data_IF_028981123065
#
_entry.id   IF_028981123065
#
_cell.length_a   1.000
_cell.length_b   1.000
_cell.length_c   1.000
_cell.angle_alpha   90.00
_cell.angle_beta   90.00
_cell.angle_gamma   90.00
#
_symmetry.space_group_name_H-M   'P 1'
#
loop_
_entity.id
_entity.type
_entity.pdbx_description
1 polymer ?
#
# COMPACT_ATOMS: atom_id res chain seq x y z
N UNK A 1 -6.56 -49.43 -18.72
CA UNK A 1 -5.46 -49.34 -18.89
C UNK A 1 -4.71 -48.44 -18.05
N UNK A 2 -4.31 -48.30 -16.54
CA UNK A 2 -4.34 -47.62 -15.33
C UNK A 2 -2.91 -47.42 -15.17
N UNK A 3 -2.58 -46.24 -15.50
CA UNK A 3 -1.33 -45.59 -15.08
C UNK A 3 -1.18 -44.96 -13.89
N UNK A 4 -0.50 -45.69 -13.27
CA UNK A 4 0.43 -45.34 -12.15
C UNK A 4 1.12 -44.43 -12.36
N UNK A 5 1.17 -43.25 -11.42
CA UNK A 5 2.73 -42.15 -10.77
C UNK A 5 3.04 -42.20 -9.68
N UNK A 6 4.20 -43.12 -9.47
CA UNK A 6 4.70 -43.46 -8.07
C UNK A 6 5.44 -41.87 -7.87
N UNK A 7 5.07 -41.45 -6.51
CA UNK A 7 5.34 -39.87 -6.04
C UNK A 7 6.76 -40.71 -5.64
N UNK A 8 8.16 -40.37 -6.20
CA UNK A 8 9.38 -40.24 -5.97
C UNK A 8 9.67 -38.83 -5.56
N UNK A 9 9.81 -38.27 -3.64
CA UNK A 9 10.53 -37.35 -3.07
C UNK A 9 11.62 -37.38 -3.36
N UNK A 10 11.59 -36.23 -3.98
CA UNK A 10 13.49 -35.55 -4.82
C UNK A 10 13.46 -34.59 -3.29
N UNK A 11 14.63 -34.61 -2.20
CA UNK A 11 14.76 -33.88 -1.54
C UNK A 11 15.74 -33.34 -2.69
N UNK A 12 15.99 -31.92 -2.79
CA UNK A 12 17.24 -30.90 -3.20
C UNK A 12 17.53 -30.25 -2.07
N UNK A 13 18.60 -30.80 -1.90
CA UNK A 13 19.49 -29.64 -0.56
C UNK A 13 20.29 -28.59 -1.39
N UNK A 14 19.83 -27.81 -1.45
CA UNK A 14 20.47 -26.73 -2.26
C UNK A 14 21.06 -26.12 -1.42
N UNK A 15 23.08 -25.91 -1.31
CA UNK A 15 23.79 -25.66 -1.55
C UNK A 15 23.91 -23.97 -1.82
N UNK A 16 23.89 -22.77 -1.17
CA UNK A 16 23.71 -21.41 -2.15
C UNK A 16 24.81 -21.05 -2.54
N UNK A 17 25.59 -21.76 -3.20
CA UNK A 17 27.12 -21.63 -4.12
C UNK A 17 27.07 -21.37 -5.22
N UNK A 18 26.18 -21.96 -6.02
CA UNK A 18 26.68 -22.59 -7.71
C UNK A 18 26.19 -21.14 -8.45
N UNK A 19 26.99 -20.87 -9.36
CA UNK A 19 26.92 -19.48 -10.16
C UNK A 19 25.69 -19.86 -11.39
N UNK A 20 25.00 -19.04 -11.56
CA UNK A 20 23.63 -19.25 -12.44
C UNK A 20 24.47 -19.94 -13.95
N UNK A 21 25.20 -19.30 -14.23
CA UNK A 21 25.79 -19.97 -15.54
C UNK A 21 26.21 -21.25 -15.90
N UNK A 22 25.91 -22.32 -15.35
CA UNK A 22 25.82 -23.51 -15.83
C UNK A 22 24.27 -23.99 -15.67
N UNK A 23 23.34 -23.63 -15.87
CA UNK A 23 21.94 -24.36 -15.89
C UNK A 23 21.87 -24.24 -17.44
N UNK A 24 21.32 -25.46 -18.39
CA UNK A 24 20.88 -25.47 -19.12
C UNK A 24 19.34 -24.39 -19.85
N UNK A 25 19.45 -23.76 -20.73
CA UNK A 25 18.41 -23.37 -21.17
C UNK A 25 17.11 -23.26 -20.85
N UNK A 26 16.37 -24.56 -20.47
CA UNK A 26 15.52 -24.99 -19.73
C UNK A 26 15.35 -24.53 -18.25
N UNK A 27 16.78 -24.99 -17.91
CA UNK A 27 16.96 -24.96 -16.37
C UNK A 27 17.17 -23.54 -15.15
N UNK A 28 17.99 -22.70 -16.49
CA UNK A 28 16.89 -21.73 -16.16
C UNK A 28 16.02 -20.74 -16.30
N UNK A 29 15.18 -20.82 -17.89
CA UNK A 29 13.63 -20.63 -17.52
C UNK A 29 12.98 -21.14 -16.23
N UNK A 30 13.29 -22.19 -15.54
CA UNK A 30 12.59 -22.75 -14.52
C UNK A 30 12.86 -22.03 -13.60
N UNK A 31 14.24 -22.14 -13.39
CA UNK A 31 14.90 -21.17 -11.85
C UNK A 31 14.17 -19.87 -11.84
N UNK A 32 14.31 -18.87 -12.87
CA UNK A 32 13.52 -17.93 -13.29
C UNK A 32 12.40 -17.59 -12.96
N UNK A 33 11.14 -18.54 -13.06
CA UNK A 33 9.85 -18.88 -13.24
C UNK A 33 9.76 -18.88 -11.76
N UNK A 34 10.80 -19.50 -10.83
CA UNK A 34 10.80 -20.00 -9.67
C UNK A 34 11.03 -19.07 -8.82
N UNK A 35 11.77 -17.83 -9.04
CA UNK A 35 12.36 -16.61 -8.19
C UNK A 35 10.77 -15.51 -9.04
N UNK A 36 10.38 -15.51 -9.85
CA UNK A 36 9.48 -14.52 -9.83
C UNK A 36 8.09 -15.08 -9.30
N UNK A 37 7.83 -15.49 -7.81
CA UNK A 37 6.94 -15.32 -7.51
C UNK A 37 5.98 -14.92 -7.88
N UNK A 38 4.52 -14.98 -8.65
CA UNK A 38 3.41 -13.72 -9.08
C UNK A 38 3.54 -12.83 -8.24
N UNK A 39 3.51 -11.43 -8.33
CA UNK A 39 3.41 -10.55 -7.36
C UNK A 39 2.18 -10.34 -7.04
N UNK A 40 1.75 -10.86 -5.90
CA UNK A 40 -0.02 -10.58 -5.67
C UNK A 40 -0.47 -9.58 -6.40
N UNK A 41 -1.22 -9.71 -6.98
CA UNK A 41 -2.45 -8.36 -7.11
C UNK A 41 -2.46 -6.90 -6.31
N UNK A 42 -2.22 -6.40 -6.30
CA UNK A 42 -2.07 -4.95 -5.17
C UNK A 42 -3.57 -4.75 -4.51
N UNK A 43 -3.74 -5.01 -3.42
CA UNK A 43 -4.83 -4.42 -2.66
C UNK A 43 -4.94 -3.21 -2.21
N UNK A 44 -4.04 -2.51 -2.20
CA UNK A 44 -4.03 -0.92 -1.99
C UNK A 44 -3.21 -0.19 -2.69
N UNK A 45 -3.94 1.12 -3.46
CA UNK A 45 -3.02 1.99 -4.52
C UNK A 45 -2.63 3.19 -3.58
N UNK A 46 -1.29 3.64 -3.74
CA UNK A 46 -1.29 4.86 -3.19
C UNK A 46 -0.76 5.55 -3.82
N UNK A 47 -1.91 6.93 -4.18
CA UNK A 47 -1.23 7.90 -5.38
C UNK A 47 -0.95 9.10 -4.29
N UNK A 48 -0.26 9.89 -5.78
CA UNK A 48 0.34 11.12 -5.20
C UNK A 48 0.62 11.79 -6.09
N UNK A 49 -0.18 13.52 -5.68
CA UNK A 49 0.06 14.37 -7.02
C UNK A 49 1.38 14.81 -7.78
N UNK A 50 2.58 14.59 -6.87
CA UNK A 50 3.81 14.90 -7.28
C UNK A 50 4.79 13.78 -6.93
N UNK A 51 6.06 14.01 -7.27
CA UNK A 51 7.31 12.95 -6.99
C UNK A 51 7.48 13.93 -5.33
N UNK A 52 7.48 15.13 -5.64
CA UNK A 52 7.84 15.49 -3.73
C UNK A 52 7.00 15.11 -2.65
N UNK A 53 6.01 14.40 -3.16
CA UNK A 53 4.95 14.10 -1.83
C UNK A 53 5.51 12.50 -1.56
N UNK A 54 6.64 12.35 -2.24
CA UNK A 54 7.02 10.72 -2.11
C UNK A 54 7.78 10.56 -0.55
N UNK A 55 8.26 11.42 -0.14
CA UNK A 55 9.23 11.65 1.39
C UNK A 55 8.28 11.39 2.22
N UNK A 56 6.95 11.79 1.88
CA UNK A 56 5.84 11.40 2.73
C UNK A 56 5.17 10.23 2.91
N UNK A 57 5.14 9.93 1.40
CA UNK A 57 3.95 8.94 1.30
C UNK A 57 4.81 7.60 1.41
N UNK A 58 5.69 7.36 0.95
CA UNK A 58 6.63 6.27 1.19
C UNK A 58 6.43 6.04 2.77
N UNK A 59 6.14 6.34 3.81
CA UNK A 59 5.49 5.76 4.63
C UNK A 59 4.45 5.05 4.82
N UNK A 60 3.61 5.61 4.13
CA UNK A 60 2.16 3.59 4.26
C UNK A 60 2.88 2.95 2.88
N UNK A 61 4.00 3.07 2.21
CA UNK A 61 4.39 1.64 1.53
C UNK A 61 4.70 0.84 2.82
N UNK A 62 6.41 1.06 3.45
CA UNK A 62 6.53 0.97 4.36
C UNK A 62 6.21 0.00 5.43
N UNK A 63 4.70 0.81 5.92
CA UNK A 63 3.75 0.26 6.81
C UNK A 63 2.96 -1.11 6.32
N UNK A 64 2.58 -0.55 4.97
CA UNK A 64 1.61 -1.90 3.90
C UNK A 64 2.89 -3.11 3.90
N UNK A 65 4.18 -2.84 3.88
CA UNK A 65 4.87 -3.85 3.74
C UNK A 65 5.49 -4.65 4.57
N UNK A 66 5.24 -3.68 5.64
CA UNK A 66 5.55 -4.62 7.45
C UNK A 66 4.33 -5.42 7.41
N UNK A 67 3.33 -5.05 7.32
CA UNK A 67 1.87 -5.98 7.36
C UNK A 67 1.67 -6.64 6.30
N UNK A 68 2.90 -7.03 5.25
CA UNK A 68 2.87 -7.73 4.17
C UNK A 68 1.64 -7.66 3.21
N UNK A 69 0.90 -6.48 3.12
CA UNK A 69 -0.28 -6.02 2.24
C UNK A 69 0.61 -5.50 0.69
N UNK A 70 -0.06 -6.47 -0.06
CA UNK A 70 0.58 -6.20 -1.84
C UNK A 70 -0.09 -4.52 -2.04
N UNK A 71 0.90 -4.05 -2.54
CA UNK A 71 0.38 -2.56 -2.59
C UNK A 71 1.03 -2.17 -4.04
N UNK A 72 0.62 -0.93 -4.37
CA UNK A 72 1.03 -0.08 -5.61
C UNK A 72 1.26 1.04 -5.53
N UNK A 73 2.52 1.82 -6.09
CA UNK A 73 2.18 3.54 -5.88
C UNK A 73 2.57 3.76 -7.19
N UNK A 74 1.67 5.33 -7.40
CA UNK A 74 1.49 6.45 -8.17
C UNK A 74 1.73 7.74 -8.52
N UNK A 75 2.14 8.16 -9.34
CA UNK A 75 2.09 9.58 -9.22
C UNK A 75 0.87 9.91 -10.33
N UNK A 76 -0.07 10.59 -10.27
CA UNK A 76 -1.36 11.30 -10.92
C UNK A 76 -1.89 12.49 -9.89
N UNK A 77 -2.28 13.40 -10.56
CA UNK A 77 -2.31 14.58 -10.18
C UNK A 77 -3.93 15.16 -10.83
N UNK A 78 -4.36 15.32 -10.00
CA UNK A 78 -6.01 15.87 -10.04
C UNK A 78 -6.21 16.86 -11.21
N UNK A 79 -5.11 17.98 -11.29
CA UNK A 79 -5.53 19.45 -11.71
C UNK A 79 -4.64 19.03 -13.13
N UNK A 80 -3.33 18.20 -13.28
CA UNK A 80 -2.33 17.97 -14.33
C UNK A 80 -2.31 16.96 -15.35
N UNK A 81 -3.03 15.93 -14.81
CA UNK A 81 -3.51 14.71 -15.25
C UNK A 81 -5.01 14.71 -15.07
N UNK A 82 -6.13 15.02 -14.82
CA UNK A 82 -7.21 14.58 -14.54
C UNK A 82 -8.61 13.51 -14.87
N UNK A 83 -7.76 13.44 -16.53
CA UNK A 83 -8.77 12.06 -17.10
C UNK A 83 -7.82 11.00 -16.83
N UNK A 84 -6.59 10.77 -16.37
CA UNK A 84 -5.65 9.57 -16.42
C UNK A 84 -6.15 9.64 -14.87
N UNK A 85 -5.97 10.44 -13.52
CA UNK A 85 -6.81 9.88 -12.19
C UNK A 85 -8.31 9.66 -12.34
N UNK A 86 -8.94 10.35 -12.77
CA UNK A 86 -10.48 9.51 -13.08
C UNK A 86 -10.33 8.18 -13.94
N UNK A 87 -9.70 7.54 -14.73
CA UNK A 87 -9.62 6.55 -15.10
C UNK A 87 -9.21 5.56 -14.31
N UNK A 88 -8.38 6.12 -13.99
CA UNK A 88 -7.57 5.22 -12.51
C UNK A 88 -8.13 4.75 -11.60
N UNK A 89 -9.11 5.67 -11.11
CA UNK A 89 -10.36 5.51 -10.21
C UNK A 89 -11.20 4.51 -10.72
N UNK A 90 -11.96 4.84 -11.68
CA UNK A 90 -12.73 4.03 -12.20
C UNK A 90 -12.59 2.88 -12.58
N UNK A 91 -11.38 2.39 -12.91
CA UNK A 91 -10.64 0.89 -13.00
C UNK A 91 -10.48 0.28 -11.71
N UNK A 92 -10.64 0.92 -10.48
CA UNK A 92 -9.50 0.39 -9.58
C UNK A 92 -10.18 -0.49 -8.87
N UNK A 93 -11.48 -0.64 -8.77
CA UNK A 93 -12.23 -2.04 -8.25
C UNK A 93 -12.01 -2.89 -9.27
N UNK A 94 -11.80 -2.70 -10.79
CA UNK A 94 -11.93 -4.12 -11.87
C UNK A 94 -10.41 -4.68 -11.69
N UNK A 95 -9.38 -4.19 -11.03
CA UNK A 95 -8.13 -4.35 -10.88
C UNK A 95 -7.90 -5.11 -9.47
N UNK A 96 -8.45 -5.50 -8.75
CA UNK A 96 -8.80 -6.02 -7.35
C UNK A 96 -8.18 -4.92 -6.61
N UNK A 97 -8.13 -4.20 -6.61
CA UNK A 97 -7.56 -2.56 -5.19
C UNK A 97 -8.56 -2.93 -4.47
N UNK A 98 -9.00 -2.47 -3.21
CA UNK A 98 -9.49 -2.00 -2.06
C UNK A 98 -9.64 -1.08 -1.23
N UNK A 99 -8.62 -0.56 -0.98
CA UNK A 99 -8.37 0.45 -0.62
C UNK A 99 -7.52 1.70 -1.73
N UNK A 100 -7.99 3.42 -1.81
CA UNK A 100 -6.75 3.93 -2.32
C UNK A 100 -6.28 4.88 -1.00
N UNK A 101 -5.28 5.57 -0.92
CA UNK A 101 -4.44 6.21 0.11
C UNK A 101 -3.78 7.27 -0.77
N UNK A 102 -4.84 8.33 -0.80
CA UNK A 102 -4.34 9.83 -1.97
C UNK A 102 -3.38 10.75 -1.01
N UNK A 103 -2.32 10.95 -1.51
CA UNK A 103 -1.43 12.25 -0.77
C UNK A 103 -1.74 13.31 -2.07
N UNK A 104 -1.63 14.39 -1.32
CA UNK A 104 -1.70 15.72 -1.78
C UNK A 104 -1.11 16.78 -1.37
N UNK A 105 -0.51 18.47 -1.63
CA UNK A 105 -0.34 19.29 -0.22
C UNK A 105 -0.65 20.66 -1.44
N UNK A 106 -1.13 21.86 -0.32
CA UNK A 106 -2.09 22.74 -0.99
C UNK A 106 -3.64 22.57 -1.24
N UNK A 107 -4.19 23.31 -2.40
CA UNK A 107 -4.64 22.81 -3.33
C UNK A 107 -5.13 21.13 -3.44
N UNK A 108 -5.04 19.90 -2.15
CA UNK A 108 -5.17 18.85 -2.00
C UNK A 108 -6.58 18.29 -2.64
N UNK A 109 -6.62 18.52 -3.58
CA UNK A 109 -8.09 18.22 -4.59
C UNK A 109 -7.78 16.46 -5.20
N UNK A 110 -6.80 16.07 -4.99
CA UNK A 110 -6.38 14.30 -5.43
C UNK A 110 -7.61 13.23 -4.65
N UNK A 111 -7.21 13.14 -3.39
CA UNK A 111 -7.96 12.34 -2.79
C UNK A 111 -10.00 12.59 -2.80
N UNK A 112 -9.82 13.54 -3.29
CA UNK A 112 -11.44 14.20 -3.54
C UNK A 112 -12.19 13.36 -4.68
N UNK A 113 -11.05 14.48 -6.00
CA UNK A 113 -11.38 13.82 -6.99
C UNK A 113 -11.38 12.07 -7.91
N UNK A 114 -10.73 11.56 -6.75
CA UNK A 114 -10.41 10.07 -6.64
C UNK A 114 -12.27 9.35 -6.12
N UNK A 115 -12.24 10.11 -5.19
CA UNK A 115 -13.55 9.58 -4.03
C UNK A 115 -14.80 9.52 -5.31
N UNK A 116 -14.91 11.05 -5.86
CA UNK A 116 -15.84 10.79 -6.87
C UNK A 116 -16.12 10.18 -8.15
N UNK A 117 -15.13 9.25 -8.38
CA UNK A 117 -15.07 8.26 -9.28
C UNK A 117 -14.61 7.17 -8.83
N UNK A 118 -15.04 6.88 -7.34
CA UNK A 118 -15.15 5.00 -7.12
C UNK A 118 -15.62 5.06 -5.72
N UNK A 119 -16.80 3.44 -5.90
CA UNK A 119 -16.95 3.18 -4.31
C UNK A 119 -15.71 2.62 -3.45
N UNK A 120 -14.67 2.59 -4.01
CA UNK A 120 -13.91 2.38 -2.39
C UNK A 120 -14.07 2.91 -2.03
N UNK A 121 -12.94 2.82 -0.67
CA UNK A 121 -12.41 3.62 0.54
C UNK A 121 -11.58 4.70 -0.23
N UNK A 122 -11.70 5.74 0.20
CA UNK A 122 -10.41 6.62 0.01
C UNK A 122 -10.05 7.17 1.21
N UNK A 123 -8.56 7.17 1.29
CA UNK A 123 -8.30 7.95 2.66
C UNK A 123 -7.02 9.01 2.29
N UNK A 124 -7.88 9.94 2.66
CA UNK A 124 -6.50 10.96 2.44
C UNK A 124 -5.25 11.24 3.39
N UNK A 125 -3.89 11.83 3.16
CA UNK A 125 -3.03 12.13 3.61
C UNK A 125 -2.48 13.47 3.03
N UNK A 126 -2.79 14.90 4.46
CA UNK A 126 -2.39 15.94 3.78
C UNK A 126 -1.18 16.20 3.52
N UNK A 127 -0.65 16.74 3.11
CA UNK A 127 1.23 16.82 2.24
C UNK A 127 1.38 18.71 3.39
N UNK A 128 2.55 18.04 3.79
CA UNK A 128 3.04 19.56 4.51
C UNK A 128 3.17 20.54 3.42
N UNK A 129 2.58 21.76 3.46
CA UNK A 129 2.81 22.41 2.44
C UNK A 129 3.97 23.92 3.39
N UNK A 130 4.59 25.03 2.01
CA UNK A 130 5.24 26.18 2.87
C UNK A 130 4.07 26.95 3.32
N UNK A 131 3.10 27.23 2.95
CA UNK A 131 2.27 28.71 3.16
C UNK A 131 1.85 27.88 4.59
N UNK A 132 1.28 27.06 4.29
CA UNK A 132 0.28 26.81 5.53
C UNK A 132 0.45 25.91 6.67
N UNK A 133 1.72 24.87 6.58
CA UNK A 133 2.46 23.76 7.22
C UNK A 133 1.36 22.82 7.26
N UNK A 134 0.50 22.47 5.79
CA UNK A 134 -0.17 21.77 5.99
C UNK A 134 -1.46 21.37 6.17
N UNK A 135 -2.15 23.01 6.81
CA UNK A 135 -3.60 23.25 7.36
C UNK A 135 -3.92 23.35 6.01
N UNK A 136 -3.81 24.19 4.91
CA UNK A 136 -4.70 24.33 3.47
C UNK A 136 -4.36 22.81 2.97
N UNK A 137 -3.95 21.81 2.88
CA UNK A 137 -4.28 20.46 2.61
C UNK A 137 -4.85 19.39 3.55
N UNK A 138 -5.13 19.99 4.67
CA UNK A 138 -5.93 18.96 5.06
C UNK A 138 -7.24 19.36 5.65
N UNK A 139 -7.34 20.89 5.39
CA UNK A 139 -8.38 21.58 5.10
C UNK A 139 -9.22 21.51 3.63
N UNK A 140 -8.43 21.21 2.75
CA UNK A 140 -8.84 20.59 1.27
C UNK A 140 -9.40 19.87 1.46
N UNK A 141 -8.98 18.70 2.14
CA UNK A 141 -9.48 16.78 2.11
C UNK A 141 -9.96 17.07 2.48
N UNK A 142 -10.38 17.40 4.15
CA UNK A 142 -11.18 17.19 5.26
C UNK A 142 -12.92 17.47 4.77
N UNK A 143 -12.79 19.00 3.97
CA UNK A 143 -13.98 19.51 3.84
C UNK A 143 -14.72 18.82 2.59
N UNK A 144 -14.66 17.63 2.62
CA UNK A 144 -15.86 17.25 1.64
C UNK A 144 -17.44 17.09 1.22
N UNK A 145 -17.80 17.09 0.60
CA UNK A 145 -19.30 17.57 0.54
C UNK A 145 -20.11 16.40 0.78
N UNK A 146 -21.26 16.30 1.67
CA UNK A 146 -22.20 15.25 2.00
C UNK A 146 -22.39 14.32 0.50
N UNK A 147 -22.17 12.65 1.11
CA UNK A 147 -22.22 11.74 -0.31
C UNK A 147 -20.67 11.64 -1.21
N UNK A 148 -19.88 11.97 -0.58
CA UNK A 148 -18.63 11.99 -1.08
C UNK A 148 -17.29 11.82 -0.52
N UNK A 149 -17.34 10.60 0.65
CA UNK A 149 -16.37 10.81 1.45
C UNK A 149 -14.94 10.47 1.57
N UNK A 150 -14.37 11.33 2.14
CA UNK A 150 -12.64 10.92 2.03
C UNK A 150 -12.01 10.81 3.61
N UNK A 151 -11.99 9.70 3.82
CA UNK A 151 -11.23 9.20 5.29
C UNK A 151 -9.76 10.49 5.88
N UNK A 152 -9.89 11.13 6.32
CA UNK A 152 -8.53 12.08 5.88
C UNK A 152 -8.00 12.09 7.47
N UNK A 153 -6.58 11.82 6.99
CA UNK A 153 -5.68 11.28 8.19
C UNK A 153 -4.76 12.58 8.47
N UNK A 154 -3.51 12.29 9.57
CA UNK A 154 -3.14 13.49 10.24
C UNK A 154 -1.52 14.38 8.82
N UNK A 155 -1.70 15.27 9.45
CA UNK A 155 -0.62 15.58 8.12
C UNK A 155 0.68 15.41 8.30
N UNK A 156 1.59 15.05 6.95
CA UNK A 156 2.62 14.76 6.50
C UNK A 156 2.98 13.33 7.24
N UNK A 157 4.20 12.73 8.19
CA UNK A 157 4.37 11.51 8.05
C UNK A 157 3.80 10.41 8.90
N UNK A 158 3.20 10.94 9.91
CA UNK A 158 2.14 10.12 10.94
C UNK A 158 0.80 9.82 9.82
N UNK A 159 0.54 10.55 9.05
CA UNK A 159 -0.61 10.35 8.68
C UNK A 159 -0.94 9.36 7.34
N UNK A 160 0.24 9.25 6.79
CA UNK A 160 0.74 8.52 5.80
C UNK A 160 1.01 7.27 6.31
N UNK A 161 1.80 6.90 7.35
CA UNK A 161 1.86 5.44 8.03
C UNK A 161 0.25 5.26 8.57
N UNK A 162 -0.51 5.87 9.68
CA UNK A 162 -1.58 5.95 9.85
C UNK A 162 -2.34 5.56 8.69
N UNK A 163 -2.72 5.81 7.64
CA UNK A 163 -2.97 5.72 6.16
C UNK A 163 -3.03 4.38 5.46
N UNK A 164 -1.82 3.72 6.11
CA UNK A 164 -1.19 2.51 5.58
C UNK A 164 -1.84 1.62 7.00
N UNK A 165 -1.94 1.93 8.26
CA UNK A 165 -2.29 1.26 9.36
C UNK A 165 -4.04 0.93 8.73
N UNK A 166 -4.77 2.03 8.57
CA UNK A 166 -6.37 2.09 8.42
C UNK A 166 -6.63 1.12 7.35
N UNK A 167 -5.94 0.84 6.27
CA UNK A 167 -6.18 0.63 5.09
C UNK A 167 -5.66 -1.06 5.36
N UNK A 168 -4.66 -1.05 5.85
CA UNK A 168 -4.85 -2.76 7.04
C UNK A 168 -5.95 -3.12 7.44
N UNK A 169 -6.70 -2.36 8.29
CA UNK A 169 -7.57 -2.66 9.31
C UNK A 169 -8.68 -2.71 8.08
N UNK A 170 -9.12 -2.16 7.18
CA UNK A 170 -9.77 -2.50 6.38
C UNK A 170 -9.91 -4.01 5.61
N UNK A 171 -8.90 -4.39 5.20
CA UNK A 171 -8.21 -5.42 4.50
C UNK A 171 -8.85 -6.67 5.93
N UNK A 172 -8.39 -6.42 7.16
CA UNK A 172 -8.13 -7.19 8.68
C UNK A 172 -9.70 -7.67 8.60
N UNK A 173 -10.93 -6.94 8.12
CA UNK A 173 -11.95 -7.56 8.79
C UNK A 173 -11.98 -8.82 7.59
N UNK A 174 -11.85 -9.42 6.42
CA UNK A 174 -11.74 -10.53 5.72
C UNK A 174 -10.84 -11.16 5.68
N UNK A 175 -9.69 -10.75 6.04
CA UNK A 175 -8.18 -11.47 6.12
C UNK A 175 -7.70 -11.54 7.24
N UNK A 176 -7.63 -12.73 7.51
CA UNK A 176 -7.20 -12.78 8.87
C UNK A 176 -5.71 -12.79 8.97
N UNK A 177 -4.57 -13.53 8.04
CA UNK A 177 -3.44 -13.27 8.24
C UNK A 177 -2.84 -11.65 8.08
N UNK A 178 -3.75 -11.04 7.87
CA UNK A 178 -3.07 -9.33 7.63
C UNK A 178 -3.97 -8.59 9.60
N UNK A 179 -4.95 -9.16 9.34
CA UNK A 179 -5.62 -8.86 11.06
C UNK A 179 -4.34 -9.44 11.79
N UNK A 180 -3.72 -10.41 12.03
CA UNK A 180 -3.03 -11.12 12.82
C UNK A 180 -1.44 -10.50 12.73
N UNK A 181 -0.85 -10.06 11.70
CA UNK A 181 -0.14 -9.01 11.62
C UNK A 181 0.02 -7.58 12.27
N UNK A 182 -1.52 -7.20 12.21
CA UNK A 182 -1.91 -5.90 12.32
C UNK A 182 -2.29 -5.94 14.16
N UNK A 183 -2.44 -7.21 15.08
CA UNK A 183 -2.96 -7.40 16.57
C UNK A 183 -0.98 -7.74 16.91
N UNK A 184 -0.37 -7.79 16.39
CA UNK A 184 0.87 -8.25 16.50
C UNK A 184 2.18 -6.55 16.35
N UNK A 185 1.39 -6.03 15.70
CA UNK A 185 1.96 -4.50 15.30
C UNK A 185 1.61 -3.88 16.67
N UNK A 186 0.47 -4.19 16.93
CA UNK A 186 -0.16 -3.16 18.42
C UNK A 186 0.18 -3.44 19.48
N UNK A 187 0.56 -5.06 19.63
CA UNK A 187 0.66 -5.37 20.70
C UNK A 187 2.67 -4.98 21.27
N UNK A 188 3.48 -4.97 19.91
CA UNK A 188 4.60 -4.28 19.79
C UNK A 188 4.73 -3.14 20.34
N UNK A 189 3.92 -1.92 19.85
CA UNK A 189 3.82 -1.00 20.00
C UNK A 189 3.41 -0.46 22.19
N UNK A 190 2.43 -1.33 22.43
CA UNK A 190 2.01 -1.33 23.67
C UNK A 190 3.10 -1.69 24.34
N UNK A 191 3.66 -2.56 24.29
CA UNK A 191 5.38 -3.40 25.02
C UNK A 191 6.45 -2.31 25.22
N UNK A 192 6.27 -1.55 23.94
CA UNK A 192 7.73 -0.95 23.90
C UNK A 192 7.51 0.67 24.55
N UNK A 193 5.97 0.87 24.47
CA UNK A 193 5.69 2.27 25.77
C UNK A 193 5.39 1.70 27.11
N UNK A 194 5.54 0.92 27.60
CA UNK A 194 5.16 0.16 28.75
C UNK A 194 6.52 -0.05 29.25
N UNK A 195 7.84 -0.65 28.42
CA UNK A 195 8.88 -0.66 29.01
C UNK A 195 9.83 0.54 29.20
N UNK A 196 8.99 1.43 28.80
CA UNK A 196 9.83 3.28 29.01
C UNK A 196 9.99 3.34 30.67
N UNK A 197 10.86 3.95 31.33
CA UNK A 197 10.95 4.61 32.20
C UNK A 197 11.20 6.10 32.34
N UNK A 198 10.50 6.88 33.63
CA UNK A 198 10.78 8.26 33.47
C UNK A 198 11.93 8.60 33.76
N UNK A 199 12.50 9.79 32.81
CA UNK A 199 14.20 9.91 33.45
C UNK A 199 14.31 10.30 34.66
N UNK A 200 15.38 10.04 35.77
CA UNK A 200 15.46 10.60 37.08
C UNK A 200 15.87 11.92 36.71
#
# INVERSE_FOLDING_TARGET
>A
MRLKIDNEKIDIFCSASAPVQMLSGFAKTRYNRLMTAPKSSPLVAIVMGSKSDWETMRHSVEMLDELGVPNEHKILSAHRTPDATADFARKAANRGLRVIIAGAGGAAHLAGVIAAHTWLPVLGVPIQSKALQGLDSLLSIAQMPGGVPVGTLAIGASGAKNAGLLAASILAISDDKVRKKLEAFRKKQTDAVLAQRVPE
#
